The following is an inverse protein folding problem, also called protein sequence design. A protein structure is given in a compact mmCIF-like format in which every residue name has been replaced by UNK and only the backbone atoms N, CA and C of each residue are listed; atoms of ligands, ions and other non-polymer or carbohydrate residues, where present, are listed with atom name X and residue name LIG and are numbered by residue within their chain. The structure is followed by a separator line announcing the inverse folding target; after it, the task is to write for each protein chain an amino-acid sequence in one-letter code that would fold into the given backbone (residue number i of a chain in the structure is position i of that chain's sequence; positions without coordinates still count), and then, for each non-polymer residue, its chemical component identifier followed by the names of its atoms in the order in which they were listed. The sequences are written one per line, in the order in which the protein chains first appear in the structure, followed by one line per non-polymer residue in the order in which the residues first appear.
data_IF_430004043530
#
_entry.id   IF_430004043530
#
_cell.length_a   1.000
_cell.length_b   1.000
_cell.length_c   1.000
_cell.angle_alpha   90.00
_cell.angle_beta   90.00
_cell.angle_gamma   90.00
#
_symmetry.space_group_name_H-M   'P 1'
#
loop_
_entity.id
_entity.type
_entity.pdbx_description
1 polymer ?
#
# COMPACT_ATOMS: atom_id res chain seq x y z
N UNK A 1 -8.43 16.05 9.11
CA UNK A 1 -7.37 16.87 9.56
C UNK A 1 -7.11 17.48 10.66
N UNK A 2 -6.77 17.46 11.95
CA UNK A 2 -6.19 18.54 12.65
C UNK A 2 -4.85 18.90 12.80
N UNK A 3 -5.55 20.70 13.02
CA UNK A 3 -4.26 21.86 12.61
C UNK A 3 -3.83 21.70 14.16
N UNK A 4 -2.32 21.96 14.40
CA UNK A 4 -1.49 22.14 15.91
C UNK A 4 -0.70 23.22 15.72
N UNK A 5 -0.75 24.54 16.49
CA UNK A 5 -0.01 25.59 16.27
C UNK A 5 1.13 25.65 17.67
N UNK A 6 2.40 25.56 16.96
CA UNK A 6 3.29 25.65 18.12
C UNK A 6 4.02 26.84 18.16
N UNK A 7 4.58 27.74 19.06
CA UNK A 7 5.74 28.24 19.49
C UNK A 7 7.13 27.80 19.66
N UNK A 8 8.28 28.85 18.96
CA UNK A 8 9.38 28.00 19.00
C UNK A 8 9.72 29.19 19.21
N UNK A 9 11.09 29.32 20.01
CA UNK A 9 12.48 30.39 20.12
C UNK A 9 12.78 30.65 19.01
N UNK A 10 13.17 31.78 18.45
CA UNK A 10 13.89 32.12 17.05
C UNK A 10 14.77 31.13 16.60
N UNK A 11 15.99 31.05 17.72
CA UNK A 11 16.79 30.07 17.33
C UNK A 11 16.72 28.50 17.02
N UNK A 12 15.75 28.20 17.55
CA UNK A 12 15.39 27.32 17.17
C UNK A 12 14.34 27.21 15.59
N UNK A 13 13.55 28.13 15.91
CA UNK A 13 12.83 28.09 14.23
C UNK A 13 14.09 28.30 12.85
N UNK A 14 15.10 28.78 13.62
CA UNK A 14 16.44 29.03 12.01
C UNK A 14 16.94 28.02 12.13
N UNK A 15 17.46 26.61 13.59
CA UNK A 15 17.89 25.40 13.39
C UNK A 15 16.78 24.32 12.22
N UNK A 16 15.52 24.74 12.58
CA UNK A 16 14.45 24.11 11.57
C UNK A 16 14.54 24.27 10.44
N UNK A 17 14.64 25.23 9.81
CA UNK A 17 14.67 25.73 8.86
C UNK A 17 15.92 24.86 7.84
N UNK A 18 16.97 25.07 8.65
CA UNK A 18 18.38 24.89 8.28
C UNK A 18 18.43 23.39 7.74
N UNK A 19 17.93 22.36 8.91
CA UNK A 19 17.29 21.26 8.59
C UNK A 19 16.91 20.56 7.91
N UNK A 20 15.51 21.47 7.53
CA UNK A 20 14.31 21.21 6.78
C UNK A 20 15.11 21.23 5.10
N UNK A 21 15.55 22.50 5.01
CA UNK A 21 16.65 22.53 3.38
C UNK A 21 17.51 21.59 3.38
N UNK A 22 18.54 21.00 4.38
CA UNK A 22 19.48 20.11 4.12
C UNK A 22 18.91 18.68 3.55
N UNK A 23 17.73 18.62 4.22
CA UNK A 23 17.04 16.97 4.37
C UNK A 23 16.09 17.08 2.77
N UNK A 24 16.16 18.22 2.34
CA UNK A 24 15.43 18.49 1.05
C UNK A 24 13.97 18.71 0.84
N UNK A 25 13.14 19.15 2.15
CA UNK A 25 11.68 19.48 2.48
C UNK A 25 11.37 20.74 1.80
N UNK A 26 10.66 21.10 1.22
CA UNK A 26 9.97 22.34 0.79
C UNK A 26 9.19 22.97 1.46
N UNK A 27 9.23 22.57 2.60
CA UNK A 27 8.43 23.77 3.92
C UNK A 27 8.66 22.78 5.23
N UNK A 28 8.69 23.82 5.98
CA UNK A 28 8.63 23.68 7.70
C UNK A 28 7.46 23.00 8.00
N UNK A 29 6.40 22.94 7.81
CA UNK A 29 5.50 22.69 8.08
C UNK A 29 5.66 20.68 7.43
N UNK A 30 6.21 20.56 6.08
CA UNK A 30 6.24 19.12 5.55
C UNK A 30 7.51 18.63 6.54
N UNK A 31 8.58 19.62 7.11
CA UNK A 31 9.82 18.59 7.97
C UNK A 31 9.54 18.11 9.23
N UNK A 32 8.03 19.15 9.64
CA UNK A 32 7.81 18.91 10.72
C UNK A 32 6.92 17.77 11.14
N UNK A 33 5.87 17.59 9.99
CA UNK A 33 5.33 16.47 9.65
C UNK A 33 6.11 14.74 9.38
N UNK A 34 7.54 14.75 8.85
CA UNK A 34 7.78 13.88 8.48
C UNK A 34 8.69 13.18 10.06
N UNK A 35 8.87 14.15 10.63
CA UNK A 35 9.29 13.73 11.90
C UNK A 35 8.48 13.28 13.19
N UNK A 36 7.10 13.97 12.62
CA UNK A 36 6.08 13.38 13.91
C UNK A 36 5.78 12.21 12.82
N UNK A 37 5.89 11.72 11.70
CA UNK A 37 5.42 10.38 11.23
C UNK A 37 6.52 9.88 11.94
N UNK A 38 7.81 9.86 11.90
CA UNK A 38 8.86 8.64 11.83
C UNK A 38 8.80 8.54 13.32
N UNK A 39 8.70 9.41 14.74
CA UNK A 39 8.31 9.02 15.82
C UNK A 39 7.12 8.29 16.39
N UNK A 40 5.83 9.00 15.67
CA UNK A 40 5.08 8.45 16.48
C UNK A 40 4.18 7.36 15.70
N UNK A 41 4.94 7.52 14.29
CA UNK A 41 3.90 5.89 13.78
C UNK A 41 5.15 5.01 13.70
N UNK A 42 6.17 5.32 14.39
CA UNK A 42 7.40 3.72 14.61
C UNK A 42 6.25 2.92 15.98
N UNK A 43 5.98 4.13 16.74
CA UNK A 43 5.34 3.69 18.23
C UNK A 43 4.33 2.92 17.83
N UNK A 44 3.40 3.51 17.08
CA UNK A 44 1.65 3.06 16.84
C UNK A 44 1.40 2.07 15.86
N UNK A 45 2.45 2.06 15.31
CA UNK A 45 2.47 0.58 13.91
C UNK A 45 3.37 -0.67 14.16
N UNK A 46 3.70 -1.01 15.47
CA UNK A 46 3.92 -1.84 15.39
C UNK A 46 3.79 -3.51 14.58
N UNK A 47 2.13 -2.86 14.30
CA UNK A 47 1.91 -3.88 13.21
C UNK A 47 2.74 -3.91 12.03
N UNK A 48 3.52 -5.15 12.50
CA UNK A 48 4.82 -5.59 11.32
C UNK A 48 3.78 -5.24 10.06
N UNK A 49 4.29 -5.10 8.89
CA UNK A 49 3.70 -5.23 8.08
C UNK A 49 3.41 -6.75 7.47
N UNK A 50 2.90 -7.69 8.16
CA UNK A 50 2.97 -9.00 7.96
C UNK A 50 2.37 -8.94 6.44
N UNK A 51 3.04 -9.53 5.24
CA UNK A 51 3.26 -9.73 4.38
C UNK A 51 2.52 -11.25 3.89
N UNK A 52 1.14 -11.11 3.98
CA UNK A 52 0.56 -13.10 3.68
C UNK A 52 1.29 -12.95 2.61
N UNK A 53 1.20 -14.35 2.41
CA UNK A 53 2.31 -15.16 1.29
C UNK A 53 0.82 -15.69 0.28
N UNK A 54 0.41 -14.95 -0.86
CA UNK A 54 0.02 -14.87 -2.30
C UNK A 54 -0.36 -16.31 -2.22
N UNK A 55 -1.54 -16.93 -1.79
CA UNK A 55 -2.18 -18.36 -2.00
C UNK A 55 -3.03 -18.43 -3.13
N UNK A 56 -2.69 -19.02 -4.22
CA UNK A 56 -3.84 -18.88 -5.22
C UNK A 56 -4.74 -20.41 -5.43
N UNK A 57 -6.34 -19.49 -5.35
CA UNK A 57 -7.44 -20.10 -5.59
C UNK A 57 -7.42 -20.84 -6.90
N UNK A 58 -8.27 -22.39 -6.61
CA UNK A 58 -8.75 -22.34 -8.45
C UNK A 58 -9.62 -22.25 -9.26
N UNK A 59 -8.94 -22.11 -10.34
CA UNK A 59 -9.57 -21.22 -11.79
C UNK A 59 -10.93 -21.41 -11.66
N UNK A 60 -11.28 -22.66 -11.32
CA UNK A 60 -12.76 -22.90 -10.81
C UNK A 60 -13.81 -22.39 -9.88
N UNK A 61 -12.97 -21.98 -8.91
CA UNK A 61 -13.70 -21.42 -8.12
C UNK A 61 -13.97 -19.94 -8.28
N UNK A 62 -12.96 -19.21 -9.00
CA UNK A 62 -12.41 -18.17 -9.25
C UNK A 62 -13.74 -17.37 -10.24
N UNK A 63 -13.62 -18.39 -11.19
CA UNK A 63 -15.06 -18.15 -12.17
C UNK A 63 -15.66 -18.05 -11.62
N UNK A 64 -16.38 -19.22 -10.84
CA UNK A 64 -18.05 -19.33 -10.19
C UNK A 64 -18.54 -18.31 -9.14
N UNK A 65 -17.28 -17.58 -8.86
CA UNK A 65 -17.08 -16.57 -7.60
C UNK A 65 -17.25 -14.81 -8.36
N UNK A 66 -16.97 -15.02 -9.98
CA UNK A 66 -16.88 -14.03 -10.91
C UNK A 66 -18.45 -14.02 -11.38
N UNK A 67 -18.92 -15.12 -11.94
CA UNK A 67 -20.28 -15.47 -12.03
C UNK A 67 -21.39 -14.88 -11.22
N UNK A 68 -21.10 -15.36 -9.78
CA UNK A 68 -22.17 -15.13 -8.58
C UNK A 68 -22.36 -13.54 -8.39
N UNK A 69 -21.37 -13.19 -8.51
CA UNK A 69 -21.51 -11.06 -8.53
C UNK A 69 -22.21 -10.64 -9.35
N UNK A 70 -22.62 -11.21 -10.59
CA UNK A 70 -23.62 -10.68 -11.64
C UNK A 70 -23.10 -9.60 -12.41
N UNK A 71 -21.88 -8.64 -12.06
CA UNK A 71 -21.56 -7.88 -12.15
C UNK A 71 -20.69 -7.87 -13.69
N UNK A 72 -20.08 -8.88 -14.11
CA UNK A 72 -19.10 -9.05 -14.96
C UNK A 72 -20.16 -9.75 -15.85
N UNK A 73 -19.79 -9.72 -17.29
CA UNK A 73 -20.17 -10.50 -18.73
C UNK A 73 -19.31 -11.74 -18.94
N UNK A 74 -19.73 -12.85 -19.84
CA UNK A 74 -19.63 -14.34 -19.77
C UNK A 74 -18.09 -13.82 -20.55
N UNK A 75 -17.76 -12.88 -21.21
CA UNK A 75 -16.79 -12.91 -22.57
C UNK A 75 -15.72 -12.21 -21.66
N UNK A 76 -15.67 -11.30 -20.21
CA UNK A 76 -14.96 -10.97 -19.69
C UNK A 76 -14.30 -11.98 -18.85
N UNK A 77 -15.17 -12.87 -17.86
CA UNK A 77 -15.00 -13.76 -16.95
C UNK A 77 -13.82 -15.23 -17.96
N UNK A 78 -14.39 -15.15 -18.91
CA UNK A 78 -13.62 -16.19 -19.98
C UNK A 78 -11.96 -15.51 -20.25
N UNK A 79 -12.13 -14.32 -20.59
CA UNK A 79 -11.15 -14.21 -20.90
C UNK A 79 -9.78 -13.37 -19.71
N UNK A 80 -10.62 -13.41 -18.36
CA UNK A 80 -10.05 -13.46 -17.33
C UNK A 80 -8.91 -14.78 -16.82
N UNK A 81 -10.23 -15.86 -16.65
CA UNK A 81 -9.25 -17.20 -16.46
C UNK A 81 -8.61 -17.66 -17.10
N UNK A 82 -8.83 -17.12 -18.82
CA UNK A 82 -7.90 -17.97 -20.03
C UNK A 82 -6.75 -16.96 -19.34
N UNK A 83 -6.20 -15.40 -19.22
CA UNK A 83 -5.07 -14.84 -19.05
C UNK A 83 -4.33 -15.49 -17.25
N UNK A 84 -5.45 -15.52 -16.62
CA UNK A 84 -4.74 -15.99 -15.35
C UNK A 84 -4.53 -17.53 -15.56
N UNK A 85 -5.09 -18.43 -16.38
CA UNK A 85 -4.03 -19.83 -16.56
C UNK A 85 -2.72 -19.67 -17.30
N UNK A 86 -2.47 -18.56 -17.96
CA UNK A 86 -1.38 -18.50 -18.78
C UNK A 86 -0.42 -17.37 -17.84
N UNK A 87 -0.66 -17.04 -16.32
CA UNK A 87 0.27 -16.35 -15.63
C UNK A 87 1.29 -17.79 -14.81
N UNK A 88 2.25 -17.27 -14.15
CA UNK A 88 3.31 -17.81 -14.06
C UNK A 88 2.74 -18.34 -12.80
N UNK A 89 2.16 -17.56 -11.95
CA UNK A 89 1.27 -18.54 -10.51
C UNK A 89 0.24 -19.68 -10.98
N UNK A 90 0.10 -19.77 -11.86
CA UNK A 90 -1.30 -20.85 -12.68
C UNK A 90 -0.74 -21.72 -13.49
N UNK A 91 0.38 -21.49 -14.48
CA UNK A 91 1.35 -22.38 -15.46
C UNK A 91 1.65 -23.77 -15.13
N UNK A 92 1.71 -23.88 -13.85
CA UNK A 92 2.55 -24.84 -13.18
C UNK A 92 1.55 -25.63 -12.35
N UNK A 93 0.46 -25.87 -12.08
CA UNK A 93 -0.68 -26.32 -11.48
C UNK A 93 -1.99 -26.80 -12.16
N UNK A 94 -1.92 -26.71 -13.77
CA UNK A 94 -2.46 -27.31 -14.33
C UNK A 94 -2.26 -28.60 -15.19
N UNK A 95 -0.90 -29.24 -15.07
CA UNK A 95 -0.07 -30.67 -15.58
C UNK A 95 -0.02 -31.22 -14.35
N UNK A 96 -1.25 -31.85 -13.82
CA UNK A 96 -0.56 -33.58 -12.84
C UNK A 96 -2.59 -33.77 -13.09
N UNK A 97 -3.01 -34.55 -14.04
CA UNK A 97 -3.48 -35.75 -14.17
C UNK A 97 -2.84 -36.65 -15.27
#
# INVERSE_FOLDING_TARGET
MATVTISLPDQIAKKIDLEAKKQGFATRSEFIRSLLREKLYQETHQEELVLEPFVPRPLEEIEDGLRKTGLYNEKFIRSLVKGLSTSSFYANKTSKK
#
